data_IF_085369778061
#
_entry.id   IF_085369778061
#
_cell.length_a   1.000
_cell.length_b   1.000
_cell.length_c   1.000
_cell.angle_alpha   90.00
_cell.angle_beta   90.00
_cell.angle_gamma   90.00
#
_symmetry.space_group_name_H-M   'P 1'
#
loop_
_entity.id
_entity.type
_entity.pdbx_description
1 polymer ?
#
# COMPACT_ATOMS: atom_id res chain seq x y z
N UNK A 1 -14.45 -10.49 18.63
CA UNK A 1 -13.49 -9.96 18.15
C UNK A 1 -13.08 -8.99 17.81
N UNK A 2 -12.51 -7.65 17.77
CA UNK A 2 -12.43 -6.05 16.85
C UNK A 2 -11.46 -6.61 15.63
N UNK A 3 -11.82 -7.01 14.60
CA UNK A 3 -11.08 -6.78 13.84
C UNK A 3 -10.68 -5.30 12.98
N UNK A 4 -9.52 -5.30 12.83
CA UNK A 4 -9.31 -3.63 12.23
C UNK A 4 -9.76 -3.17 11.23
N UNK A 5 -10.63 -2.21 10.99
CA UNK A 5 -11.12 -2.38 9.85
C UNK A 5 -10.24 -1.51 8.35
N UNK A 6 -9.45 -2.49 8.36
CA UNK A 6 -8.32 -2.42 7.31
C UNK A 6 -8.48 -1.48 6.17
N UNK A 7 -9.68 -2.11 5.52
CA UNK A 7 -10.37 -1.45 4.57
C UNK A 7 -10.73 0.00 4.46
N UNK A 8 -11.13 -0.03 5.54
CA UNK A 8 -11.85 1.33 5.65
C UNK A 8 -10.57 2.59 6.20
N UNK A 9 -9.56 2.12 6.38
CA UNK A 9 -8.10 2.79 6.97
C UNK A 9 -7.65 3.15 5.80
N UNK A 10 -7.32 2.00 4.87
CA UNK A 10 -6.90 2.59 3.30
C UNK A 10 -7.93 3.08 2.69
N UNK A 11 -8.94 3.25 2.35
CA UNK A 11 -10.15 4.17 2.14
C UNK A 11 -10.41 5.38 2.44
N UNK A 12 -9.69 5.68 3.80
CA UNK A 12 -10.13 7.06 4.18
C UNK A 12 -8.52 7.72 5.22
N UNK A 13 -9.21 7.08 6.13
CA UNK A 13 -7.66 7.07 7.40
C UNK A 13 -6.29 7.63 7.40
N UNK A 14 -5.68 6.37 6.67
CA UNK A 14 -4.53 6.38 5.82
C UNK A 14 -4.05 5.91 4.27
N UNK A 15 -5.19 6.66 4.11
CA UNK A 15 -5.57 7.05 2.31
C UNK A 15 -4.06 8.02 1.93
N UNK A 16 -3.99 8.87 2.26
CA UNK A 16 -2.56 9.87 1.93
C UNK A 16 -1.64 9.23 2.35
N UNK A 17 -1.21 8.51 3.36
CA UNK A 17 -0.09 7.89 3.59
C UNK A 17 0.31 6.75 2.87
N UNK A 18 -0.55 5.93 2.65
CA UNK A 18 -0.60 4.53 1.64
C UNK A 18 -0.30 5.09 -0.09
N UNK A 19 -1.07 5.64 -0.33
CA UNK A 19 -0.72 6.83 -1.45
C UNK A 19 0.74 6.84 -1.73
N UNK A 20 0.95 7.60 -1.17
CA UNK A 20 2.41 8.17 -1.03
C UNK A 20 3.28 7.11 -0.50
N UNK A 21 3.22 6.29 0.01
CA UNK A 21 4.22 4.85 -0.07
C UNK A 21 4.03 4.01 -0.83
N UNK A 22 3.30 4.05 -1.62
CA UNK A 22 2.63 2.82 -2.60
C UNK A 22 3.72 3.42 -4.11
N UNK A 23 3.61 4.84 -4.09
CA UNK A 23 3.61 5.59 -5.52
C UNK A 23 4.50 6.50 -5.54
N UNK A 24 5.05 6.97 -4.65
CA UNK A 24 5.56 8.35 -4.70
C UNK A 24 7.45 8.16 -4.06
N UNK A 25 7.31 6.69 -3.46
CA UNK A 25 8.40 5.94 -3.21
C UNK A 25 9.66 5.79 -4.44
N UNK A 26 10.92 6.31 -4.46
CA UNK A 26 12.15 6.12 -5.55
C UNK A 26 12.66 4.62 -5.80
N UNK A 27 12.55 3.97 -4.62
CA UNK A 27 12.89 2.53 -4.00
C UNK A 27 12.39 1.71 -3.60
N UNK A 28 12.32 0.57 -3.57
CA UNK A 28 11.65 -0.53 -2.83
C UNK A 28 10.58 -0.80 -3.76
N UNK A 29 9.03 -0.41 -2.96
CA UNK A 29 8.31 -1.27 -4.12
C UNK A 29 8.62 -1.16 -5.74
N UNK A 30 9.10 -0.35 -6.36
CA UNK A 30 8.74 -0.06 -7.91
C UNK A 30 9.64 -0.39 -8.35
N UNK A 31 11.15 -0.85 -7.02
CA UNK A 31 12.20 -2.32 -8.11
C UNK A 31 11.68 -3.80 -7.99
N UNK A 32 10.86 -3.83 -6.80
CA UNK A 32 10.48 -5.60 -7.24
C UNK A 32 8.74 -5.71 -7.83
N UNK A 33 8.08 -4.98 -7.72
CA UNK A 33 6.67 -4.90 -8.13
C UNK A 33 6.26 -4.64 -9.54
N UNK A 34 5.58 -4.89 -10.34
CA UNK A 34 4.76 -4.30 -11.24
C UNK A 34 3.47 -3.07 -10.86
N UNK A 35 4.17 -1.90 -11.16
CA UNK A 35 3.68 -0.61 -10.24
C UNK A 35 2.31 -0.34 -11.29
N UNK A 36 1.51 -1.10 -11.99
CA UNK A 36 0.81 -0.62 -13.33
C UNK A 36 -0.29 -2.00 -12.29
N UNK A 37 -0.28 -2.66 -11.93
CA UNK A 37 -0.82 -4.01 -11.10
C UNK A 37 -1.05 -3.44 -10.15
N UNK A 38 -0.22 -2.56 -8.78
CA UNK A 38 -0.58 -1.88 -7.98
C UNK A 38 -1.65 -0.48 -7.70
N UNK A 39 -1.29 -0.33 -8.75
CA UNK A 39 -1.97 0.82 -9.31
C UNK A 39 -3.69 0.36 -9.38
N UNK A 40 -3.69 -0.30 -10.22
CA UNK A 40 -5.34 -0.97 -10.33
C UNK A 40 -5.62 -1.38 -9.23
N UNK A 41 -4.95 -2.32 -8.29
CA UNK A 41 -5.82 -2.94 -7.49
C UNK A 41 -5.78 -1.92 -6.28
N UNK A 42 -5.36 -1.06 -6.24
CA UNK A 42 -5.48 0.10 -5.26
C UNK A 42 -6.90 0.53 -5.90
N UNK A 43 -7.07 1.42 -7.26
CA UNK A 43 -7.82 2.65 -7.87
C UNK A 43 -9.66 0.84 -7.75
N UNK A 44 -9.04 -0.28 -7.77
CA UNK A 44 -10.42 -1.31 -7.39
C UNK A 44 -10.86 -1.46 -6.13
N UNK A 45 -9.80 -1.33 -5.14
CA UNK A 45 -9.93 -1.24 -3.76
C UNK A 45 -10.53 0.15 -3.18
N UNK A 46 -10.18 1.23 -3.92
CA UNK A 46 -10.62 2.88 -3.59
C UNK A 46 -12.21 2.79 -4.19
N UNK A 47 -12.59 2.14 -5.45
CA UNK A 47 -13.48 2.54 -5.80
C UNK A 47 -14.42 1.39 -5.22
N UNK A 48 -14.34 0.92 -4.26
CA UNK A 48 -15.16 -0.38 -3.95
C UNK A 48 -15.43 -1.44 -4.34
N UNK A 49 -15.03 -1.52 -5.72
CA UNK A 49 -14.94 -2.97 -6.44
C UNK A 49 -14.62 -4.14 -6.31
N UNK A 50 -13.34 -4.19 -5.36
CA UNK A 50 -13.40 -5.47 -4.92
C UNK A 50 -12.14 -5.08 -3.70
N UNK A 51 -12.13 -5.87 -2.59
CA UNK A 51 -11.62 -5.12 -1.51
C UNK A 51 -10.04 -6.10 -1.43
N UNK A 52 -8.89 -5.60 -1.55
CA UNK A 52 -7.74 -5.96 -1.55
C UNK A 52 -6.88 -5.08 -0.62
N UNK A 53 -7.26 -4.82 0.75
CA UNK A 53 -6.97 -4.48 2.02
C UNK A 53 -5.80 -5.14 2.18
N UNK A 54 -5.99 -6.27 2.46
CA UNK A 54 -4.73 -7.00 2.76
C UNK A 54 -3.19 -7.20 1.75
N UNK A 55 -3.63 -7.29 0.48
CA UNK A 55 -2.75 -7.08 -0.77
C UNK A 55 -1.71 -5.80 -0.34
N UNK A 56 -2.28 -4.35 -0.57
CA UNK A 56 -2.37 -3.25 -0.29
C UNK A 56 -1.45 -3.00 1.05
N UNK A 57 -2.02 -3.37 2.17
CA UNK A 57 -1.60 -3.23 3.22
C UNK A 57 0.01 -3.69 3.27
N UNK A 58 -0.06 -5.39 3.27
CA UNK A 58 1.12 -5.63 3.31
C UNK A 58 2.47 -5.34 2.46
N UNK A 59 1.56 -4.28 1.30
CA UNK A 59 2.70 -3.10 0.22
C UNK A 59 3.01 -2.15 0.82
N UNK A 60 2.40 -1.60 1.58
CA UNK A 60 2.95 -0.31 2.75
C UNK A 60 3.49 -0.95 3.44
N UNK A 61 3.59 -2.06 4.62
CA UNK A 61 4.57 -2.49 5.41
C UNK A 61 5.50 -2.76 4.64
N UNK A 62 5.54 -3.16 3.79
CA UNK A 62 6.90 -3.76 2.74
C UNK A 62 7.77 -2.40 2.85
N UNK A 63 7.36 -1.75 2.14
CA UNK A 63 7.64 -0.04 1.85
C UNK A 63 8.36 0.76 2.75
N UNK A 64 7.76 0.36 4.31
CA UNK A 64 7.99 1.11 5.28
C UNK A 64 8.96 0.20 5.97
N UNK A 65 9.29 -1.13 5.53
CA UNK A 65 10.21 -1.82 6.19
C UNK A 65 11.61 -1.60 5.12
N UNK A 66 11.25 -1.40 3.90
CA UNK A 66 12.21 -0.92 3.07
C UNK A 66 13.06 0.06 3.65
N UNK A 67 12.01 1.29 3.51
CA UNK A 67 12.88 2.76 3.98
C UNK A 67 13.28 2.43 5.22
N UNK A 68 13.14 1.49 6.00
CA UNK A 68 14.04 1.72 7.37
C UNK A 68 15.51 0.80 7.21
N UNK A 69 15.23 -0.25 6.57
CA UNK A 69 16.45 -1.08 6.87
C UNK A 69 17.08 -1.39 5.78
N UNK A 70 15.97 -1.55 4.05
CA UNK A 70 17.20 -1.88 3.30
C UNK A 70 17.49 -1.03 2.18
N UNK A 71 16.99 0.55 2.70
CA UNK A 71 17.59 1.42 2.33
C UNK A 71 19.38 1.46 3.09
N UNK A 72 20.42 1.21 2.53
CA UNK A 72 21.99 1.21 3.06
C UNK A 72 21.82 2.82 3.49
N UNK A 73 22.21 2.95 4.68
CA UNK A 73 22.72 3.91 5.42
C UNK A 73 24.08 4.42 5.77
#
# INVERSE_FOLDING_TARGET
GFSVPLGEWLRHEIKPLAEQLLFQSETGLCDYFKMDQVRLLWDEHQSHKQDYADELWNMVMFQLWFNRYATGN
#
